data_IF_411106078693
#
_entry.id   IF_411106078693
#
_cell.length_a   1.000
_cell.length_b   1.000
_cell.length_c   1.000
_cell.angle_alpha   90.00
_cell.angle_beta   90.00
_cell.angle_gamma   90.00
#
_symmetry.space_group_name_H-M   'P 1'
#
loop_
_entity.id
_entity.type
_entity.pdbx_description
1 polymer ?
#
# COMPACT_ATOMS: atom_id res chain seq x y z
N UNK A 1 -6.20 -14.73 6.46
CA UNK A 1 -6.31 -13.36 7.70
C UNK A 1 -7.06 -12.64 7.74
N UNK A 2 -7.49 -11.85 8.73
CA UNK A 2 -8.23 -10.91 8.92
C UNK A 2 -7.98 -9.21 9.30
N UNK A 3 -8.37 -8.32 9.17
CA UNK A 3 -7.54 -7.18 8.48
C UNK A 3 -7.07 -6.47 9.75
N UNK A 4 -7.48 -6.98 11.30
CA UNK A 4 -6.83 -6.45 12.31
C UNK A 4 -4.84 -7.15 12.81
N UNK A 5 -5.16 -8.25 12.08
CA UNK A 5 -3.67 -9.03 12.04
C UNK A 5 -2.87 -8.34 10.93
N UNK A 6 -3.71 -7.84 9.61
CA UNK A 6 -2.85 -7.65 8.95
C UNK A 6 -2.08 -6.33 8.97
N UNK A 7 -3.38 -5.11 10.01
CA UNK A 7 -2.72 -3.76 10.29
C UNK A 7 -1.42 -3.88 11.24
N UNK A 8 -1.49 -4.76 11.96
CA UNK A 8 -0.64 -4.80 12.75
C UNK A 8 0.82 -5.59 12.33
N UNK A 9 0.99 -6.48 11.26
CA UNK A 9 2.53 -6.66 10.45
C UNK A 9 2.37 -5.32 10.13
N UNK A 10 1.69 -4.62 9.51
CA UNK A 10 2.09 -3.08 8.55
C UNK A 10 2.96 -2.57 9.54
N UNK A 11 2.19 -2.24 10.82
CA UNK A 11 2.78 -1.25 11.85
C UNK A 11 4.58 -2.12 12.02
N UNK A 12 4.69 -3.52 12.47
CA UNK A 12 5.79 -4.18 13.03
C UNK A 12 7.13 -4.37 12.05
N UNK A 13 6.19 -4.09 10.70
CA UNK A 13 7.07 -4.46 9.34
C UNK A 13 7.62 -3.75 8.69
N UNK A 14 6.81 -2.61 8.16
CA UNK A 14 6.99 -1.06 7.81
C UNK A 14 7.39 -0.46 8.61
N UNK A 15 8.86 -0.12 8.39
CA UNK A 15 9.93 0.74 9.02
C UNK A 15 9.81 2.60 8.41
N UNK A 16 10.74 3.63 8.91
CA UNK A 16 10.99 4.62 8.54
C UNK A 16 12.09 4.24 7.62
N UNK A 17 12.70 4.70 6.20
CA UNK A 17 13.56 4.48 5.67
C UNK A 17 13.69 3.24 4.64
N UNK A 18 12.10 2.25 5.00
CA UNK A 18 12.61 1.09 4.30
C UNK A 18 12.19 1.39 2.47
N UNK A 19 13.41 1.03 1.82
CA UNK A 19 12.53 0.80 0.47
C UNK A 19 12.23 -0.61 -0.18
N UNK A 20 11.18 -0.42 -0.53
CA UNK A 20 9.87 -0.88 -1.07
C UNK A 20 10.22 -1.66 -2.55
N UNK A 21 11.30 -1.08 -2.92
CA UNK A 21 11.75 -2.08 -3.77
C UNK A 21 13.32 -1.84 -4.17
N UNK A 22 14.31 -2.60 -3.51
CA UNK A 22 15.67 -2.59 -3.45
C UNK A 22 16.60 -2.55 -4.65
N UNK A 23 17.53 -1.54 -4.62
CA UNK A 23 18.15 -1.44 -5.84
C UNK A 23 17.66 0.35 -6.52
N UNK A 24 16.83 0.43 -5.94
CA UNK A 24 15.83 2.11 -6.27
C UNK A 24 16.13 2.89 -5.35
N UNK A 25 16.15 4.36 -6.06
CA UNK A 25 16.42 5.47 -5.47
C UNK A 25 14.50 6.04 -5.08
N UNK A 26 14.21 5.09 -5.09
CA UNK A 26 12.55 6.10 -5.04
C UNK A 26 11.77 4.40 -4.47
N UNK A 27 10.35 4.88 -4.17
CA UNK A 27 9.51 3.58 -3.23
C UNK A 27 10.30 3.56 -1.55
N UNK A 28 10.39 4.65 -1.31
CA UNK A 28 11.15 4.99 0.41
C UNK A 28 10.05 5.26 1.29
N UNK A 29 9.84 4.73 2.26
CA UNK A 29 8.69 4.97 3.26
C UNK A 29 9.45 6.06 3.99
N UNK A 30 8.84 7.35 4.08
CA UNK A 30 9.34 8.57 4.58
C UNK A 30 8.52 9.35 5.61
N UNK A 31 7.53 8.69 5.97
CA UNK A 31 6.37 8.42 7.00
C UNK A 31 5.78 7.17 7.17
N UNK A 32 5.47 6.91 8.78
CA UNK A 32 4.76 5.87 8.94
C UNK A 32 3.76 6.11 10.24
N UNK A 33 2.65 5.68 10.51
CA UNK A 33 1.77 5.94 11.40
C UNK A 33 2.15 6.47 13.18
N UNK A 34 2.04 7.33 13.46
CA UNK A 34 0.77 7.59 13.61
C UNK A 34 0.69 9.08 12.69
N UNK A 35 1.49 9.09 11.36
CA UNK A 35 1.51 10.14 10.47
C UNK A 35 0.27 10.28 9.87
N UNK A 36 -0.21 11.74 9.54
CA UNK A 36 -1.47 11.73 8.78
C UNK A 36 -1.22 12.10 7.08
N UNK A 37 -2.17 11.31 6.98
CA UNK A 37 -2.61 11.92 5.37
C UNK A 37 -3.40 13.08 4.98
N UNK A 38 -2.37 14.18 5.20
CA UNK A 38 -3.49 15.53 5.04
C UNK A 38 -4.64 15.82 3.77
N UNK A 39 -4.68 15.17 2.65
CA UNK A 39 -5.13 15.07 1.35
C UNK A 39 -6.23 13.81 1.67
N UNK A 40 -6.19 13.46 2.78
CA UNK A 40 -7.53 12.20 3.32
C UNK A 40 -8.09 12.69 4.45
N UNK A 41 -8.66 13.62 4.67
CA UNK A 41 -9.47 14.09 6.00
C UNK A 41 -7.98 13.87 7.67
N UNK A 42 -6.76 13.67 7.14
CA UNK A 42 -5.80 13.81 8.00
C UNK A 42 -5.98 12.17 8.76
N UNK A 43 -6.48 10.97 7.88
CA UNK A 43 -6.28 10.16 8.20
C UNK A 43 -4.83 9.77 8.57
N UNK A 44 -5.20 8.49 9.49
CA UNK A 44 -3.37 7.81 9.78
C UNK A 44 -2.88 7.28 8.57
N UNK A 45 -1.82 7.09 8.58
CA UNK A 45 -1.36 6.04 7.22
C UNK A 45 0.50 6.29 7.29
N UNK A 46 0.59 5.79 6.01
CA UNK A 46 2.26 5.78 5.56
C UNK A 46 2.28 7.31 4.25
N UNK A 47 3.49 7.65 4.03
CA UNK A 47 3.95 8.60 3.22
C UNK A 47 5.30 7.34 2.47
N UNK A 48 5.21 8.08 1.54
CA UNK A 48 5.75 6.39 0.27
C UNK A 48 6.24 7.67 -1.16
N UNK A 49 7.63 7.83 -0.89
CA UNK A 49 8.22 8.56 -2.02
C UNK A 49 8.51 7.93 -3.43
N UNK A 50 7.94 8.31 -3.75
CA UNK A 50 7.78 7.59 -5.67
C UNK A 50 8.38 7.49 -6.54
N UNK A 51 9.42 9.04 -6.35
CA UNK A 51 10.33 9.70 -7.54
C UNK A 51 11.07 10.30 -6.94
N UNK A 52 11.93 11.37 -7.43
CA UNK A 52 13.10 11.91 -7.04
C UNK A 52 12.06 13.16 -5.83
N UNK A 53 11.41 13.83 -6.28
CA UNK A 53 10.22 14.86 -5.56
C UNK A 53 9.23 14.56 -5.01
N UNK A 54 8.63 13.59 -5.55
CA UNK A 54 7.54 13.14 -5.86
C UNK A 54 6.89 11.63 -4.72
N UNK A 55 6.02 12.32 -4.12
CA UNK A 55 5.42 11.21 -2.81
C UNK A 55 3.73 10.91 -3.06
N UNK A 56 3.37 10.15 -2.81
CA UNK A 56 2.08 9.32 -2.50
C UNK A 56 1.57 9.12 -0.41
N UNK A 57 0.69 9.71 -0.37
CA UNK A 57 -0.09 9.70 0.81
C UNK A 57 -1.02 8.09 1.07
N UNK A 58 -0.37 6.98 1.69
CA UNK A 58 -1.75 6.15 1.66
C UNK A 58 -1.98 5.69 3.06
N UNK A 59 -3.03 6.24 3.26
CA UNK A 59 -4.19 6.20 4.67
C UNK A 59 -4.25 4.52 5.11
N UNK A 60 -4.59 4.22 5.99
CA UNK A 60 -4.80 2.72 6.72
C UNK A 60 -6.27 2.51 6.04
N UNK A 61 -7.22 3.17 5.75
CA UNK A 61 -9.01 3.03 5.24
C UNK A 61 -8.14 2.36 3.80
N UNK A 62 -7.04 3.58 3.37
CA UNK A 62 -7.09 3.00 2.03
C UNK A 62 -6.44 1.20 1.58
N UNK A 63 -5.54 1.04 2.70
CA UNK A 63 -5.03 -0.40 3.03
C UNK A 63 -6.51 -1.40 3.11
N UNK A 64 -7.28 -1.06 4.03
CA UNK A 64 -7.94 -1.94 4.60
C UNK A 64 -9.46 -2.45 3.47
N UNK A 65 -9.69 -1.33 2.48
CA UNK A 65 -10.42 -1.66 1.45
C UNK A 65 -10.17 -2.13 0.39
N UNK A 66 -8.52 -2.11 0.22
CA UNK A 66 -7.84 -3.08 -0.70
C UNK A 66 -7.49 -4.32 -0.20
N UNK A 67 -7.59 -4.39 0.59
CA UNK A 67 -7.56 -5.35 1.80
C UNK A 67 -8.78 -6.68 1.86
N UNK A 68 -9.67 -5.97 1.76
CA UNK A 68 -10.76 -6.64 2.50
C UNK A 68 -11.81 -6.63 0.50
N UNK A 69 -11.06 -5.93 -0.70
CA UNK A 69 -11.67 -6.16 -1.61
C UNK A 69 -10.71 -7.39 -2.00
N UNK A 70 -9.69 -7.67 -2.45
CA UNK A 70 -8.33 -8.30 -2.62
C UNK A 70 -8.82 -10.02 -1.83
N UNK A 71 -9.74 -9.82 -0.74
CA UNK A 71 -10.16 -11.07 -0.05
C UNK A 71 -11.56 -11.61 -1.10
N UNK A 72 -11.98 -10.60 -0.86
CA UNK A 72 -13.31 -10.88 -2.15
C UNK A 72 -13.04 -11.59 -3.59
N UNK A 73 -11.95 -11.28 -4.13
CA UNK A 73 -11.15 -11.64 -5.10
C UNK A 73 -10.15 -12.88 -5.21
N UNK A 74 -11.36 -13.65 -4.75
CA UNK A 74 -9.73 -15.14 -4.72
C UNK A 74 -8.44 -14.81 -3.78
N UNK A 75 -8.62 -13.79 -2.74
CA UNK A 75 -7.25 -13.75 -1.87
C UNK A 75 -6.59 -12.72 -2.99
N UNK A 76 -6.30 -12.12 -4.49
CA UNK A 76 -5.92 -11.69 -4.79
C UNK A 76 -6.15 -10.00 -5.38
N UNK A 77 -5.02 -9.45 -4.85
CA UNK A 77 -4.74 -8.17 -5.33
C UNK A 77 -4.44 -7.86 -6.59
N UNK A 78 -5.00 -7.04 -7.28
CA UNK A 78 -4.37 -6.10 -8.53
C UNK A 78 -5.04 -5.15 -9.08
N UNK A 79 -4.63 -4.33 -10.05
CA UNK A 79 -5.27 -2.78 -10.38
C UNK A 79 -6.45 -2.93 -10.46
N UNK A 80 -7.44 -3.99 -11.11
CA UNK A 80 -8.59 -3.75 -11.16
C UNK A 80 -9.29 -3.49 -9.80
N UNK A 81 -8.83 -3.97 -9.00
CA UNK A 81 -9.80 -3.73 -7.40
C UNK A 81 -9.05 -2.09 -7.02
N UNK A 82 -8.19 -1.97 -7.49
CA UNK A 82 -7.82 -0.39 -7.02
C UNK A 82 -8.56 0.38 -8.40
N UNK A 83 -8.81 0.29 -9.20
CA UNK A 83 -9.60 0.92 -10.39
C UNK A 83 -11.09 0.90 -9.83
N UNK A 84 -11.39 0.01 -8.95
CA UNK A 84 -13.28 -0.24 -8.37
C UNK A 84 -13.08 0.26 -7.60
N UNK A 85 -11.96 0.73 -6.70
CA UNK A 85 -12.77 0.99 -5.30
C UNK A 85 -11.84 2.51 -4.82
N UNK A 86 -10.70 2.82 -5.74
CA UNK A 86 -10.32 4.00 -5.77
C UNK A 86 -9.75 4.53 -7.15
N UNK A 87 -10.86 4.67 -7.86
CA UNK A 87 -10.47 5.30 -9.53
C UNK A 87 -10.10 6.70 -9.12
N UNK A 88 -10.20 7.37 -8.18
CA UNK A 88 -9.46 8.42 -8.26
C UNK A 88 -7.94 8.93 -8.06
N UNK A 89 -7.90 7.90 -7.25
CA UNK A 89 -6.43 7.56 -6.90
C UNK A 89 -5.78 7.35 -7.58
N UNK A 90 -6.74 6.38 -8.79
CA UNK A 90 -5.52 5.67 -9.66
C UNK A 90 -5.07 6.52 -10.64
N UNK A 91 -6.41 7.59 -11.31
CA UNK A 91 -6.57 8.42 -12.08
C UNK A 91 -5.02 9.50 -12.08
N UNK A 92 -4.76 9.92 -10.41
CA UNK A 92 -4.34 10.93 -9.98
C UNK A 92 -3.07 10.70 -9.98
N UNK A 93 -2.40 9.55 -9.46
CA UNK A 93 -1.13 8.74 -9.42
C UNK A 93 -1.54 7.09 -9.98
N UNK A 94 -0.63 6.42 -10.00
CA UNK A 94 -0.71 5.17 -10.83
C UNK A 94 0.28 4.54 -10.04
N UNK A 95 1.18 5.16 -9.31
CA UNK A 95 2.16 4.48 -8.77
C UNK A 95 1.31 4.07 -6.85
N UNK A 96 0.21 4.34 -7.13
CA UNK A 96 -0.36 4.25 -5.79
C UNK A 96 -0.49 2.69 -5.64
N UNK A 97 -1.05 2.31 -6.91
CA UNK A 97 -1.20 0.52 -7.16
C UNK A 97 -0.15 -0.44 -6.48
N UNK A 98 1.09 0.34 -6.92
CA UNK A 98 2.61 -0.22 -7.13
C UNK A 98 3.01 -0.07 -5.67
N UNK A 99 2.52 0.91 -4.62
CA UNK A 99 3.13 1.32 -3.27
C UNK A 99 2.48 0.08 -2.72
N UNK A 100 1.10 0.16 -2.85
CA UNK A 100 0.24 -0.40 -1.89
C UNK A 100 0.10 -2.03 -1.96
N UNK A 101 0.65 -2.27 -2.99
CA UNK A 101 1.21 -3.80 -3.42
C UNK A 101 2.52 -4.00 -2.44
N UNK A 102 3.73 -3.48 -2.50
CA UNK A 102 4.73 -3.75 -2.04
C UNK A 102 4.56 -3.10 -0.15
N UNK A 103 3.77 -2.44 -0.03
CA UNK A 103 3.42 -2.21 1.21
C UNK A 103 3.22 -3.45 2.15
N UNK A 104 2.26 -4.36 1.18
CA UNK A 104 1.44 -5.86 1.68
C UNK A 104 2.89 -6.97 1.70
N UNK A 105 3.43 -6.60 0.63
CA UNK A 105 4.51 -7.63 0.56
C UNK A 105 5.86 -7.39 1.29
N UNK A 106 6.11 -6.22 1.45
CA UNK A 106 7.23 -6.05 2.79
C UNK A 106 6.55 -6.30 4.02
N UNK A 107 5.44 -6.02 4.31
CA UNK A 107 4.74 -6.69 5.70
C UNK A 107 4.61 -7.74 6.13
N UNK A 108 4.54 -8.85 4.84
CA UNK A 108 4.18 -10.40 4.96
C UNK A 108 3.05 -10.30 5.11
N UNK A 109 2.05 -9.58 4.25
CA UNK A 109 0.85 -10.11 4.27
C UNK A 109 0.52 -10.52 3.12
N UNK A 110 1.29 -10.38 1.74
CA UNK A 110 1.16 -10.48 0.18
C UNK A 110 2.34 -10.72 -0.15
N UNK A 111 1.85 -11.87 -1.19
CA UNK A 111 2.94 -12.04 -2.09
C UNK A 111 2.48 -11.71 -3.37
N UNK A 112 3.88 -11.29 -4.17
CA UNK A 112 3.63 -11.21 -6.14
C UNK A 112 4.08 -12.24 -6.66
N UNK A 113 2.34 -12.56 -7.03
CA UNK A 113 2.30 -13.97 -7.89
C UNK A 113 3.20 -13.85 -9.61
N UNK A 114 3.11 -12.57 -9.95
CA UNK A 114 3.40 -11.90 -11.45
C UNK A 114 3.56 -10.69 -11.52
N UNK A 115 3.78 -10.26 -12.41
CA UNK A 115 4.51 -8.68 -12.38
C UNK A 115 3.52 -7.38 -12.17
N UNK A 116 1.83 -8.01 -11.77
CA UNK A 116 0.31 -6.56 -11.64
C UNK A 116 -0.28 -7.73 -10.87
N UNK A 117 0.15 -8.75 -10.13
CA UNK A 117 -0.65 -9.07 -8.96
C UNK A 117 -0.17 -10.13 -8.31
N UNK A 118 -0.88 -9.93 -6.42
CA UNK A 118 -0.12 -10.71 -5.21
C UNK A 118 -1.69 -11.18 -4.84
N UNK A 119 -1.15 -12.32 -4.10
CA UNK A 119 -1.79 -13.11 -3.25
C UNK A 119 -1.72 -12.76 -1.91
N UNK A 120 -2.90 -12.76 -1.07
CA UNK A 120 -2.68 -12.77 0.76
C UNK A 120 -2.49 -14.13 0.59
N UNK A 121 -1.26 -14.20 1.63
CA UNK A 121 -0.97 -15.23 2.75
C UNK A 121 -1.36 -16.14 3.66
#
# INVERSE_FOLDING_TARGET
>A
MIWNQAIELLKKNIQLGLHLTPGKSFKIVREIPPYTCKNYNNSEGFRVQVGTNTSVNIPLHMLETIFEAAKLNNNTYNRAIFETNLPRELNAKPCNVHSVGKLFEHAGIMEMIDKRNYQIL
#
